data_IF_102436561330
#
_entry.id   IF_102436561330
#
_cell.length_a   1.000
_cell.length_b   1.000
_cell.length_c   1.000
_cell.angle_alpha   90.00
_cell.angle_beta   90.00
_cell.angle_gamma   90.00
#
_symmetry.space_group_name_H-M   'P 1'
#
loop_
_entity.id
_entity.type
_entity.pdbx_description
1 polymer ?
#
# COMPACT_ATOMS: atom_id res chain seq x y z
N UNK A 1 9.36 12.64 5.23
CA UNK A 1 10.10 12.61 6.15
C UNK A 1 10.52 11.67 7.15
N UNK A 2 11.42 10.99 7.19
CA UNK A 2 12.19 9.82 7.91
C UNK A 2 12.42 10.92 9.42
N UNK A 3 12.39 10.47 10.56
CA UNK A 3 12.82 10.61 11.47
C UNK A 3 13.17 9.58 12.71
N UNK A 4 14.21 9.63 13.39
CA UNK A 4 14.77 8.52 14.37
C UNK A 4 15.46 8.77 15.11
N UNK A 5 14.49 8.35 16.80
CA UNK A 5 14.97 8.75 18.06
C UNK A 5 16.17 7.46 17.91
N UNK A 6 16.76 7.83 18.59
CA UNK A 6 18.20 7.24 19.63
C UNK A 6 18.36 7.05 21.19
N UNK A 7 18.78 6.28 21.71
CA UNK A 7 18.60 6.00 23.21
C UNK A 7 20.04 6.27 23.33
N UNK A 8 20.72 6.27 24.42
CA UNK A 8 22.14 6.05 24.65
C UNK A 8 22.51 6.97 26.22
N UNK A 9 23.08 6.02 27.26
CA UNK A 9 22.95 6.47 27.92
C UNK A 9 22.25 7.46 28.80
N UNK A 10 20.76 6.90 28.74
CA UNK A 10 19.65 8.00 29.60
C UNK A 10 19.76 9.09 28.87
N UNK A 11 20.05 9.16 27.17
CA UNK A 11 19.94 10.80 26.61
C UNK A 11 18.78 9.92 25.26
N UNK A 12 18.21 10.47 24.89
CA UNK A 12 17.49 10.77 23.33
C UNK A 12 18.10 12.09 22.86
N UNK A 13 18.50 10.85 21.64
CA UNK A 13 19.40 11.85 19.91
C UNK A 13 18.45 11.64 18.97
N UNK A 14 17.63 13.27 18.62
CA UNK A 14 16.77 13.38 16.99
C UNK A 14 17.86 13.28 16.40
N UNK A 15 17.56 12.66 14.87
CA UNK A 15 17.81 12.94 13.60
C UNK A 15 16.72 12.72 12.69
N UNK A 16 16.70 13.27 11.30
CA UNK A 16 15.61 13.36 10.24
C UNK A 16 16.03 13.75 8.88
N UNK A 17 15.20 13.36 8.33
CA UNK A 17 16.05 13.34 6.98
C UNK A 17 14.89 12.77 6.00
N UNK A 18 14.56 13.93 4.78
CA UNK A 18 13.49 13.74 3.84
C UNK A 18 14.18 12.51 2.95
N UNK A 19 12.59 11.90 2.30
CA UNK A 19 13.21 10.52 1.77
C UNK A 19 13.35 11.31 0.14
N UNK A 20 14.24 10.82 -0.44
CA UNK A 20 14.73 11.43 -1.88
C UNK A 20 14.12 10.77 -3.15
N UNK A 21 12.66 10.55 -3.06
CA UNK A 21 11.81 10.12 -3.53
C UNK A 21 11.44 10.61 -4.62
N UNK A 22 11.17 10.88 -6.18
CA UNK A 22 10.62 11.25 -7.50
C UNK A 22 10.03 12.33 -7.12
N UNK A 23 8.82 11.94 -6.27
CA UNK A 23 7.67 12.09 -6.03
C UNK A 23 8.12 13.98 -5.30
N UNK A 24 9.13 13.87 -4.15
CA UNK A 24 9.65 14.99 -3.67
C UNK A 24 10.47 15.82 -3.83
N UNK A 25 11.78 15.52 -5.09
CA UNK A 25 12.23 15.69 -6.09
C UNK A 25 11.77 16.81 -7.21
N UNK A 26 10.67 15.98 -7.85
CA UNK A 26 9.45 16.75 -8.60
C UNK A 26 8.85 17.99 -8.28
N UNK A 27 8.59 17.43 -6.82
CA UNK A 27 7.71 18.88 -6.09
C UNK A 27 8.90 20.03 -5.82
N UNK A 28 9.71 19.87 -5.06
CA UNK A 28 11.00 20.74 -5.11
C UNK A 28 11.60 21.46 -6.67
N UNK A 29 11.53 20.86 -7.97
CA UNK A 29 12.38 21.39 -8.81
C UNK A 29 10.96 22.46 -9.43
N UNK A 30 9.51 21.51 -9.20
CA UNK A 30 8.83 22.76 -10.07
C UNK A 30 7.86 23.36 -8.94
N UNK A 31 7.83 23.50 -8.23
CA UNK A 31 7.08 24.32 -6.73
C UNK A 31 5.68 23.71 -6.56
N UNK A 32 5.33 22.76 -7.73
CA UNK A 32 3.60 22.41 -7.31
C UNK A 32 4.21 20.38 -7.30
N UNK A 33 2.62 19.95 -7.26
CA UNK A 33 2.12 18.62 -7.11
C UNK A 33 2.44 18.44 -8.20
N UNK A 34 3.46 16.95 -8.62
CA UNK A 34 3.59 16.16 -9.52
C UNK A 34 3.13 14.96 -10.15
N UNK A 35 2.73 14.61 -9.04
CA UNK A 35 2.58 12.66 -8.93
C UNK A 35 0.98 13.14 -7.71
N UNK A 36 0.28 11.92 -8.25
CA UNK A 36 -0.90 11.15 -7.90
C UNK A 36 -0.71 10.91 -6.41
N UNK A 37 -1.27 11.62 -5.31
CA UNK A 37 -1.08 11.27 -3.93
C UNK A 37 -2.40 10.56 -3.49
N UNK A 38 -2.51 10.46 -1.65
CA UNK A 38 -3.88 9.88 -1.63
C UNK A 38 -4.97 10.44 -1.80
N UNK A 39 -5.03 11.65 -1.20
CA UNK A 39 -6.22 12.28 -1.15
C UNK A 39 -6.12 13.68 -2.60
N UNK A 40 -4.79 14.00 -2.94
CA UNK A 40 -4.57 14.86 -4.06
C UNK A 40 -3.78 14.86 -5.09
N UNK A 41 -3.98 15.13 -6.25
CA UNK A 41 -3.97 15.21 -7.92
C UNK A 41 -3.26 16.48 -8.29
N UNK A 42 -2.40 16.28 -9.15
CA UNK A 42 -1.71 17.29 -9.73
C UNK A 42 -2.76 18.00 -10.78
N UNK A 43 -2.93 19.46 -10.54
CA UNK A 43 -4.05 19.97 -11.45
C UNK A 43 -3.83 20.20 -12.59
N UNK A 44 -4.33 19.38 -13.45
CA UNK A 44 -4.08 19.35 -15.06
C UNK A 44 -4.04 21.06 -15.59
N UNK A 45 -3.57 21.40 -16.50
CA UNK A 45 -2.65 22.50 -16.77
C UNK A 45 -2.92 22.88 -18.28
N UNK A 46 -4.30 21.95 -18.90
CA UNK A 46 -4.89 21.42 -20.07
C UNK A 46 -5.61 20.17 -20.37
N UNK A 47 -6.90 20.27 -21.42
CA UNK A 47 -7.24 18.93 -21.39
C UNK A 47 -6.41 17.58 -21.71
N UNK A 48 -5.44 17.87 -22.71
CA UNK A 48 -4.31 17.23 -23.11
C UNK A 48 -3.62 16.57 -21.96
N UNK A 49 -3.26 17.82 -20.96
CA UNK A 49 -3.21 17.15 -19.95
C UNK A 49 -3.46 16.38 -19.10
N UNK A 50 -4.41 16.38 -18.89
CA UNK A 50 -5.74 15.45 -18.46
C UNK A 50 -5.52 14.04 -19.00
N UNK A 51 -5.39 14.07 -20.47
CA UNK A 51 -5.85 12.56 -20.77
C UNK A 51 -4.16 11.49 -20.49
N UNK A 52 -3.23 12.69 -21.00
CA UNK A 52 -1.79 12.15 -20.38
C UNK A 52 -1.93 11.28 -19.14
N UNK A 53 -2.46 11.94 -17.91
CA UNK A 53 -2.38 11.75 -16.64
C UNK A 53 -3.31 10.57 -16.58
N UNK A 54 -4.92 10.17 -17.48
CA UNK A 54 -5.18 9.32 -17.50
C UNK A 54 -4.53 7.80 -18.40
N UNK A 55 -3.72 8.13 -18.95
CA UNK A 55 -3.09 7.03 -19.91
C UNK A 55 -1.68 6.14 -18.90
N UNK A 56 -1.66 7.46 -17.95
CA UNK A 56 -0.32 7.47 -16.87
C UNK A 56 -0.65 6.88 -15.52
N UNK A 57 -2.59 6.83 -15.28
CA UNK A 57 -2.87 6.40 -14.57
C UNK A 57 -2.61 5.05 -14.30
N UNK A 58 -3.44 4.63 -15.59
CA UNK A 58 -3.95 3.24 -16.22
C UNK A 58 -2.17 2.42 -16.35
N UNK A 59 -1.13 2.96 -16.63
CA UNK A 59 0.31 2.38 -16.71
C UNK A 59 0.97 2.07 -15.73
N UNK A 60 0.70 2.88 -14.44
CA UNK A 60 1.11 2.71 -13.27
C UNK A 60 1.69 4.31 -12.80
N UNK A 61 2.76 4.68 -13.91
CA UNK A 61 3.48 5.42 -14.09
C UNK A 61 3.71 6.89 -13.11
N UNK A 62 1.84 7.40 -13.16
CA UNK A 62 1.81 8.33 -12.00
C UNK A 62 2.00 8.56 -10.73
N UNK A 63 1.77 6.87 -10.38
CA UNK A 63 1.61 6.44 -8.59
C UNK A 63 2.50 6.96 -8.16
N UNK A 64 2.75 7.90 -7.19
CA UNK A 64 3.40 8.44 -6.27
C UNK A 64 4.43 7.39 -5.75
N UNK A 65 5.62 7.71 -5.30
CA UNK A 65 6.60 7.09 -4.56
C UNK A 65 7.15 7.62 -3.31
N UNK A 66 6.07 8.54 -2.97
CA UNK A 66 6.18 9.40 -1.95
C UNK A 66 5.96 8.46 -0.35
N UNK A 67 6.94 7.14 0.38
CA UNK A 67 7.05 6.26 1.20
C UNK A 67 6.87 7.06 2.54
N UNK A 68 5.47 7.65 2.87
CA UNK A 68 5.01 8.41 4.01
C UNK A 68 4.72 7.60 5.17
N UNK A 69 4.05 6.21 4.45
CA UNK A 69 3.29 5.67 5.55
C UNK A 69 3.30 4.79 6.70
N UNK A 70 4.65 4.08 6.48
CA UNK A 70 5.33 2.91 7.29
C UNK A 70 6.81 2.69 7.32
N UNK A 71 7.37 2.77 8.20
CA UNK A 71 8.93 1.94 8.17
C UNK A 71 9.15 0.96 8.80
N UNK A 72 9.48 -0.55 7.99
CA UNK A 72 9.99 -1.88 8.25
C UNK A 72 10.70 -2.30 8.22
N UNK A 73 11.43 -3.16 8.59
CA UNK A 73 12.82 -3.91 9.36
C UNK A 73 12.41 -5.30 8.10
N UNK A 74 13.25 -5.88 7.32
CA UNK A 74 13.00 -6.99 6.51
C UNK A 74 13.93 -8.16 7.51
N UNK A 75 13.57 -9.19 7.38
CA UNK A 75 14.56 -10.27 8.61
C UNK A 75 15.58 -10.44 7.70
N UNK A 76 16.02 -9.85 6.47
CA UNK A 76 17.94 -9.93 6.20
C UNK A 76 17.77 -8.45 6.73
N UNK A 77 17.56 -7.78 7.79
CA UNK A 77 17.96 -6.85 8.09
C UNK A 77 17.84 -5.17 7.34
N UNK A 78 17.80 -5.68 5.80
CA UNK A 78 16.88 -3.58 5.25
C UNK A 78 15.47 -3.47 5.69
N UNK A 79 15.97 -2.12 5.74
CA UNK A 79 14.88 -1.06 6.23
C UNK A 79 14.10 -0.66 5.16
N UNK A 80 12.99 -0.73 4.82
CA UNK A 80 11.83 -0.51 3.75
C UNK A 80 11.36 0.93 4.71
N UNK A 81 11.37 2.14 3.79
CA UNK A 81 9.66 2.82 4.05
C UNK A 81 8.92 2.80 2.86
N UNK A 82 7.87 2.61 3.28
CA UNK A 82 6.46 2.14 2.32
C UNK A 82 5.12 3.31 2.28
N UNK A 83 4.59 3.35 0.98
CA UNK A 83 3.42 3.71 0.62
C UNK A 83 2.56 2.43 0.52
N UNK A 84 1.51 2.93 0.21
CA UNK A 84 0.33 1.82 -0.37
C UNK A 84 0.21 1.75 -2.09
N UNK A 85 1.30 2.18 -2.72
CA UNK A 85 2.53 1.95 -4.00
C UNK A 85 3.14 1.32 -4.23
N UNK A 86 3.52 0.10 -5.27
CA UNK A 86 4.35 -0.71 -5.12
C UNK A 86 5.38 0.15 -5.07
N UNK A 87 5.46 1.03 -5.81
CA UNK A 87 7.06 2.34 -5.94
C UNK A 87 7.24 2.60 -5.11
N UNK A 88 6.42 3.04 -4.01
CA UNK A 88 6.89 3.89 -2.86
C UNK A 88 6.93 3.00 -2.25
N UNK A 89 7.80 1.60 -2.31
CA UNK A 89 8.35 0.71 -1.90
C UNK A 89 10.40 1.25 -1.40
N UNK A 90 10.91 2.02 -0.52
CA UNK A 90 11.80 2.48 -0.15
C UNK A 90 12.84 1.89 0.43
N UNK A 91 13.92 1.86 0.23
CA UNK A 91 14.87 1.11 1.14
C UNK A 91 15.83 1.85 1.37
N UNK A 92 16.21 2.62 3.00
CA UNK A 92 17.00 3.36 3.68
C UNK A 92 18.04 2.99 4.69
N UNK A 93 18.87 3.63 4.59
CA UNK A 93 19.73 3.22 5.72
C UNK A 93 19.21 3.65 7.13
N UNK A 94 19.38 2.92 8.10
CA UNK A 94 18.66 3.78 9.36
C UNK A 94 19.77 3.81 10.49
N UNK A 95 21.01 4.29 10.40
CA UNK A 95 21.89 4.72 10.60
C UNK A 95 21.94 6.52 9.99
N UNK A 96 22.46 6.71 9.07
CA UNK A 96 21.95 7.63 8.26
C UNK A 96 21.02 8.21 8.08
N UNK A 97 19.96 7.64 7.65
CA UNK A 97 18.93 8.03 7.30
C UNK A 97 18.58 8.57 5.76
N UNK A 98 19.65 8.03 5.06
CA UNK A 98 19.85 8.34 3.64
C UNK A 98 19.13 7.22 2.83
N UNK A 99 18.45 7.89 1.53
CA UNK A 99 17.20 7.12 0.38
C UNK A 99 18.40 6.31 -0.61
N UNK A 100 18.42 4.73 0.35
CA UNK A 100 19.51 3.69 -0.86
C UNK A 100 19.27 3.79 -2.63
N UNK A 101 17.56 3.20 -2.37
CA UNK A 101 17.64 2.61 -3.38
C UNK A 101 15.91 2.75 -3.41
N UNK A 102 14.96 2.52 -4.62
CA UNK A 102 13.92 1.96 -4.97
C UNK A 102 14.15 0.48 -4.21
N UNK A 103 12.82 -0.63 -3.86
CA UNK A 103 13.09 -2.12 -3.44
C UNK A 103 11.63 -2.61 -4.90
N UNK A 104 12.68 -2.90 -5.83
CA UNK A 104 11.97 -3.31 -6.62
C UNK A 104 11.53 -5.36 -6.59
N UNK A 105 10.21 -5.18 -6.45
CA UNK A 105 9.66 -6.75 -5.90
C UNK A 105 9.91 -7.57 -7.30
N UNK A 106 10.57 -8.72 -7.41
CA UNK A 106 10.98 -9.78 -8.64
C UNK A 106 9.94 -10.58 -9.12
N UNK A 107 8.72 -10.54 -8.66
CA UNK A 107 7.57 -11.32 -8.64
C UNK A 107 6.69 -11.48 -10.24
N UNK A 108 5.90 -11.96 -10.42
CA UNK A 108 4.80 -11.85 -11.37
C UNK A 108 3.43 -11.61 -10.89
N UNK A 109 2.83 -11.29 -9.73
CA UNK A 109 2.21 -11.30 -8.95
C UNK A 109 0.94 -9.55 -9.44
N UNK A 110 2.04 -8.98 -10.00
CA UNK A 110 1.37 -7.94 -10.65
C UNK A 110 0.82 -6.89 -9.09
N UNK A 111 -0.04 -6.25 -9.38
CA UNK A 111 -0.86 -4.94 -8.60
C UNK A 111 0.38 -3.62 -8.54
N UNK A 112 -0.14 -2.79 -8.70
CA UNK A 112 0.39 -1.70 -8.41
C UNK A 112 0.34 -1.23 -7.34
N UNK A 113 -0.62 -1.84 -6.17
CA UNK A 113 -0.74 -1.37 -4.86
C UNK A 113 -0.75 -2.29 -4.27
N UNK A 114 -0.35 -1.81 -2.87
CA UNK A 114 -0.64 -3.34 -1.84
C UNK A 114 -0.87 -2.65 -0.65
N UNK A 115 -1.12 -3.38 0.41
CA UNK A 115 -1.33 -2.92 1.85
C UNK A 115 -0.48 -2.57 2.73
N UNK A 116 -0.16 -0.95 3.12
CA UNK A 116 0.31 -0.23 3.48
C UNK A 116 1.64 -0.90 4.80
N UNK A 117 0.78 -1.96 5.40
CA UNK A 117 1.31 -2.35 6.45
C UNK A 117 1.35 -4.01 6.64
N UNK A 118 2.36 -4.68 5.68
CA UNK A 118 2.43 -5.59 5.30
C UNK A 118 3.51 -6.46 6.67
N UNK A 119 3.26 -7.26 7.32
CA UNK A 119 3.94 -8.00 8.69
C UNK A 119 4.95 -8.55 8.29
N UNK A 120 6.03 -8.47 9.14
CA UNK A 120 7.08 -8.54 8.89
C UNK A 120 7.52 -9.73 10.34
N UNK A 121 8.23 -10.96 10.06
CA UNK A 121 8.48 -11.96 11.23
C UNK A 121 9.53 -12.29 10.92
N UNK A 122 10.61 -13.16 11.73
CA UNK A 122 12.07 -13.49 11.75
C UNK A 122 12.31 -14.32 10.49
N UNK A 123 10.92 -14.97 9.32
CA UNK A 123 11.26 -15.82 8.50
C UNK A 123 9.88 -15.41 7.20
N UNK A 124 9.53 -14.47 7.29
CA UNK A 124 8.72 -14.46 6.49
C UNK A 124 7.88 -12.99 6.52
N UNK A 125 7.84 -12.25 5.34
CA UNK A 125 7.01 -11.08 4.99
C UNK A 125 6.11 -11.61 4.57
N UNK A 126 4.45 -10.94 4.95
CA UNK A 126 3.20 -10.90 4.40
C UNK A 126 2.28 -9.41 4.16
N UNK A 127 1.86 -9.90 2.66
CA UNK A 127 1.54 -8.58 2.28
C UNK A 127 0.33 -8.99 1.76
N UNK A 128 -0.78 -8.53 1.57
CA UNK A 128 -1.89 -8.08 0.53
C UNK A 128 -1.52 -7.45 -1.05
N UNK A 129 -2.25 -7.93 -1.54
CA UNK A 129 -2.10 -7.17 -3.56
C UNK A 129 -3.58 -7.13 -3.51
N UNK A 130 -4.66 -6.06 -3.88
CA UNK A 130 -5.77 -5.60 -4.25
C UNK A 130 -5.99 -6.30 -5.93
N UNK A 131 -6.47 -7.22 -5.81
CA UNK A 131 -6.95 -7.52 -7.60
C UNK A 131 -8.22 -6.72 -8.16
N UNK A 132 -8.13 -5.61 -8.74
CA UNK A 132 -8.69 -4.95 -9.08
C UNK A 132 -9.75 -5.97 -10.53
N UNK A 133 -8.85 -6.54 -11.11
CA UNK A 133 -9.83 -7.31 -11.98
C UNK A 133 -10.88 -8.13 -11.64
N UNK A 134 -10.37 -9.26 -11.15
CA UNK A 134 -11.11 -10.13 -9.99
C UNK A 134 -11.26 -9.74 -8.57
N UNK A 135 -12.56 -8.75 -8.38
CA UNK A 135 -12.24 -8.25 -6.99
C UNK A 135 -12.32 -8.98 -5.74
N UNK A 136 -11.14 -8.74 -5.27
CA UNK A 136 -10.19 -9.74 -4.04
C UNK A 136 -8.98 -9.27 -3.82
N UNK A 137 -8.44 -10.12 -2.76
CA UNK A 137 -6.87 -9.79 -2.55
C UNK A 137 -6.07 -11.08 -2.71
N UNK A 138 -5.07 -10.97 -3.54
CA UNK A 138 -3.76 -11.96 -3.41
C UNK A 138 -2.92 -12.13 -2.29
N UNK A 139 -3.17 -12.78 -1.62
CA UNK A 139 -2.21 -13.23 -0.18
C UNK A 139 -0.53 -13.59 -0.50
N UNK A 140 0.08 -12.78 -0.33
CA UNK A 140 1.51 -12.96 -0.83
C UNK A 140 2.22 -12.90 0.63
N UNK A 141 3.11 -14.13 0.18
CA UNK A 141 4.83 -13.96 1.73
C UNK A 141 5.79 -14.21 0.53
N UNK A 142 6.66 -13.43 1.06
CA UNK A 142 8.31 -13.23 0.65
C UNK A 142 9.34 -13.78 1.84
N UNK A 143 9.95 -14.70 1.16
CA UNK A 143 11.21 -15.38 2.25
C UNK A 143 11.95 -14.12 2.68
N UNK A 144 12.80 -14.29 3.55
CA UNK A 144 14.06 -13.54 4.20
C UNK A 144 15.27 -13.38 2.68
N UNK A 145 15.47 -12.24 2.69
CA UNK A 145 16.64 -12.26 1.37
C UNK A 145 16.08 -11.88 0.52
N UNK A 146 14.66 -12.13 -0.02
CA UNK A 146 13.98 -12.56 -1.00
C UNK A 146 13.57 -11.12 -1.46
N UNK A 147 13.59 -10.43 -2.89
CA UNK A 147 12.68 -9.81 -3.25
C UNK A 147 11.16 -10.31 -4.13
N UNK A 148 10.91 -12.29 -4.03
CA UNK A 148 10.19 -12.52 -5.01
C UNK A 148 9.34 -12.87 -3.87
N UNK A 149 7.75 -12.26 -4.08
CA UNK A 149 6.60 -12.49 -3.27
C UNK A 149 5.78 -13.94 -4.44
N UNK A 150 5.59 -14.48 -3.07
CA UNK A 150 5.18 -16.00 -3.74
C UNK A 150 3.63 -15.86 -3.50
N UNK A 151 2.67 -16.58 -4.27
CA UNK A 151 1.26 -16.37 -3.99
C UNK A 151 1.26 -17.51 -3.26
N UNK A 152 0.11 -17.49 -2.20
CA UNK A 152 -0.35 -18.23 -1.08
C UNK A 152 -1.47 -18.92 -1.53
N UNK A 153 -2.68 -17.49 -1.52
CA UNK A 153 -4.31 -17.92 -1.89
C UNK A 153 -4.92 -16.50 -2.25
N UNK A 154 -5.81 -16.54 -2.79
CA UNK A 154 -7.16 -15.27 -3.02
C UNK A 154 -8.46 -15.75 -2.04
N UNK A 155 -8.64 -14.07 -1.43
CA UNK A 155 -9.76 -14.14 -1.06
C UNK A 155 -10.69 -13.37 -2.12
N UNK A 156 -11.84 -13.76 -2.43
CA UNK A 156 -12.60 -13.17 -3.40
C UNK A 156 -13.71 -12.16 -2.46
N UNK A 157 -14.18 -11.00 -2.69
CA UNK A 157 -15.05 -10.48 -2.70
C UNK A 157 -16.49 -10.58 -2.68
N UNK A 158 -17.01 -10.72 -1.49
CA UNK A 158 -18.60 -11.57 -1.08
C UNK A 158 -19.39 -10.40 -2.00
N UNK A 159 -18.92 -8.66 -1.68
CA UNK A 159 -19.92 -7.64 -1.65
C UNK A 159 -19.53 -6.46 -2.61
N UNK A 160 -19.88 -6.45 -3.92
CA UNK A 160 -20.00 -5.74 -4.80
C UNK A 160 -18.45 -5.95 -5.90
N UNK A 161 -18.45 -4.45 -6.89
CA UNK A 161 -17.25 -4.46 -8.13
C UNK A 161 -16.09 -4.38 -7.75
N UNK A 162 -15.64 -4.18 -6.94
CA UNK A 162 -13.86 -4.18 -6.39
C UNK A 162 -13.65 -4.45 -5.23
N UNK A 163 -12.45 -4.22 -4.42
CA UNK A 163 -12.16 -5.03 -3.61
C UNK A 163 -12.28 -3.73 -2.70
N UNK A 164 -12.40 -4.10 -0.96
CA UNK A 164 -12.55 -3.05 -0.28
C UNK A 164 -10.82 -2.18 -0.25
N UNK A 165 -10.78 -1.15 0.68
CA UNK A 165 -9.26 -0.77 1.33
C UNK A 165 -9.20 -1.27 2.74
N UNK A 166 -8.18 -1.81 2.11
CA UNK A 166 -6.99 -2.40 3.27
C UNK A 166 -5.92 -2.30 3.62
N UNK A 167 -6.15 -1.33 4.79
CA UNK A 167 -5.02 -0.57 4.86
C UNK A 167 -3.84 -1.10 6.17
N UNK A 168 -4.31 -2.30 6.65
CA UNK A 168 -3.68 -3.02 7.37
C UNK A 168 -4.26 -4.22 7.75
N UNK A 169 -3.97 -5.56 8.21
CA UNK A 169 -4.08 -6.74 8.32
C UNK A 169 -3.83 -8.08 9.55
N UNK A 170 -4.24 -8.24 10.03
CA UNK A 170 -3.27 -9.37 10.56
C UNK A 170 -3.14 -10.36 10.23
N UNK A 171 -1.69 -11.05 10.67
CA UNK A 171 -1.27 -12.72 10.41
C UNK A 171 -0.99 -13.37 12.23
N UNK A 172 -1.09 -14.69 12.02
CA UNK A 172 -1.30 -14.96 13.04
C UNK A 172 -0.16 -16.58 12.92
N UNK A 173 0.11 -17.50 13.63
CA UNK A 173 0.80 -18.55 13.70
C UNK A 173 0.31 -19.47 11.89
N UNK A 174 -0.69 -19.44 12.01
CA UNK A 174 -1.37 -20.03 11.46
C UNK A 174 -2.56 -19.61 10.43
N UNK A 175 -2.84 -18.61 10.25
CA UNK A 175 -4.14 -17.50 9.51
C UNK A 175 -3.41 -16.43 9.21
N UNK A 176 -3.54 -15.69 7.89
CA UNK A 176 -3.93 -14.47 7.43
C UNK A 176 -5.29 -14.36 7.14
N UNK A 177 -5.84 -12.91 8.07
CA UNK A 177 -6.86 -12.55 8.33
C UNK A 177 -7.13 -11.64 7.21
N UNK A 178 -7.79 -11.35 6.34
CA UNK A 178 -7.92 -10.16 4.89
C UNK A 178 -9.37 -9.84 5.13
N UNK A 179 -9.74 -8.66 6.41
CA UNK A 179 -10.64 -8.00 6.10
C UNK A 179 -11.11 -7.43 4.40
N UNK A 180 -12.73 -7.16 4.63
CA UNK A 180 -13.31 -7.04 3.01
C UNK A 180 -14.09 -5.93 3.84
N UNK A 181 -13.64 -4.61 3.38
CA UNK A 181 -14.30 -3.39 4.28
C UNK A 181 -15.50 -2.98 3.00
N UNK A 182 -16.28 -2.01 3.11
CA UNK A 182 -17.46 -1.32 2.65
C UNK A 182 -17.17 -0.19 1.62
N UNK A 183 -15.76 -0.04 2.33
CA UNK A 183 -14.89 1.49 1.45
C UNK A 183 -14.02 1.06 0.52
N UNK A 184 -14.34 0.83 -0.57
CA UNK A 184 -13.84 0.12 -1.96
C UNK A 184 -13.49 1.26 -3.13
N UNK A 185 -12.19 0.68 -3.62
CA UNK A 185 -11.53 1.21 -4.58
C UNK A 185 -12.80 1.54 -6.15
N UNK A 186 -12.87 2.44 -6.50
CA UNK A 186 -13.65 3.24 -7.33
C UNK A 186 -12.89 3.62 -8.66
N UNK A 187 -12.51 2.85 -9.61
CA UNK A 187 -12.22 2.73 -11.18
C UNK A 187 -12.76 4.38 -11.36
N UNK A 188 -14.19 4.34 -11.37
CA UNK A 188 -14.86 5.64 -12.04
C UNK A 188 -14.63 6.94 -11.32
N UNK A 189 -14.41 6.92 -10.02
CA UNK A 189 -13.82 8.08 -9.11
C UNK A 189 -12.66 8.15 -9.53
N UNK A 190 -11.78 7.26 -9.60
CA UNK A 190 -10.24 7.33 -10.55
C UNK A 190 -10.35 8.18 -12.08
N UNK A 191 -10.98 8.03 -12.48
CA UNK A 191 -11.21 8.38 -13.70
C UNK A 191 -11.59 9.96 -14.05
N UNK A 192 -12.58 10.28 -12.75
CA UNK A 192 -13.44 11.17 -12.72
C UNK A 192 -12.49 12.68 -12.05
N UNK A 193 -12.29 13.70 -13.36
CA UNK A 193 -11.49 14.55 -12.55
C UNK A 193 -11.92 15.75 -11.15
N UNK A 194 -13.02 15.08 -11.17
CA UNK A 194 -13.25 16.03 -9.78
C UNK A 194 -12.47 15.33 -8.20
N UNK A 195 -12.23 16.66 -7.82
CA UNK A 195 -11.88 16.18 -6.23
C UNK A 195 -13.37 15.90 -5.36
N UNK A 196 -13.42 14.69 -5.35
CA UNK A 196 -14.89 14.04 -4.50
C UNK A 196 -13.69 13.84 -2.94
N UNK A 197 -14.49 13.86 -1.99
CA UNK A 197 -13.65 13.53 -0.84
C UNK A 197 -13.32 12.15 -0.43
N UNK A 198 -13.93 11.11 -1.50
CA UNK A 198 -13.48 10.07 -1.65
C UNK A 198 -12.79 9.60 -2.47
N UNK A 199 -11.92 10.39 -3.71
CA UNK A 199 -11.85 10.31 -5.17
C UNK A 199 -11.47 9.37 -5.70
N UNK A 200 -10.33 8.25 -4.62
CA UNK A 200 -10.02 6.80 -4.73
C UNK A 200 -11.22 5.90 -4.33
N UNK A 201 -12.09 5.91 -3.90
CA UNK A 201 -12.83 4.89 -3.15
C UNK A 201 -14.42 5.24 -3.23
N UNK A 202 -15.35 4.65 -3.21
CA UNK A 202 -16.95 4.25 -2.88
C UNK A 202 -17.28 3.18 -1.97
N UNK A 203 -18.11 4.29 -1.06
CA UNK A 203 -18.35 3.79 0.11
C UNK A 203 -20.06 3.20 -0.14
N UNK A 204 -19.93 1.84 -0.29
CA UNK A 204 -20.87 0.74 -0.41
C UNK A 204 -21.32 0.11 1.48
N UNK A 205 -22.25 0.84 1.96
CA UNK A 205 -22.77 0.42 3.35
C UNK A 205 -23.29 -0.92 3.05
N UNK A 206 -24.29 -1.30 2.13
CA UNK A 206 -24.62 -2.32 2.07
C UNK A 206 -24.35 -3.50 1.40
N UNK A 207 -23.13 -3.14 1.26
CA UNK A 207 -22.43 -4.59 0.89
C UNK A 207 -21.42 -5.39 2.27
N UNK A 208 -21.97 -4.64 3.21
CA UNK A 208 -21.50 -5.21 4.75
C UNK A 208 -20.06 -5.24 5.13
N UNK A 209 -19.89 -6.18 6.00
CA UNK A 209 -18.12 -6.28 6.14
C UNK A 209 -17.61 -7.69 6.54
N UNK A 210 -16.46 -8.40 6.25
CA UNK A 210 -16.08 -9.65 6.06
C UNK A 210 -14.57 -9.24 6.64
N UNK A 211 -14.33 -10.87 7.75
CA UNK A 211 -13.41 -10.89 8.18
C UNK A 211 -13.30 -12.72 7.74
N UNK A 212 -11.89 -12.68 6.78
CA UNK A 212 -12.10 -14.09 6.14
C UNK A 212 -10.77 -14.29 6.60
N UNK A 213 -10.68 -16.08 7.05
CA UNK A 213 -9.32 -16.56 7.72
C UNK A 213 -8.69 -17.32 6.97
N UNK A 214 -7.48 -17.13 6.07
CA UNK A 214 -7.17 -17.86 5.00
C UNK A 214 -5.71 -19.27 6.02
N UNK A 215 -5.99 -20.41 5.59
CA UNK A 215 -4.65 -20.95 6.61
C UNK A 215 -3.15 -20.97 5.65
N UNK A 216 -2.29 -20.35 6.58
CA UNK A 216 -1.11 -19.92 5.53
C UNK A 216 -0.35 -21.06 4.97
N UNK A 217 -0.71 -22.99 5.60
CA UNK A 217 -0.32 -23.75 5.02
C UNK A 217 -0.84 -23.96 3.76
N UNK A 218 -2.39 -24.05 3.59
CA UNK A 218 -3.03 -25.01 2.32
C UNK A 218 -3.18 -23.51 1.17
N UNK A 219 -3.11 -22.41 1.78
CA UNK A 219 -3.78 -21.14 0.88
C UNK A 219 -5.57 -21.07 0.72
N UNK A 220 -6.34 -22.04 1.67
CA UNK A 220 -7.78 -21.79 1.76
C UNK A 220 -7.98 -20.83 2.76
N UNK A 221 -9.10 -20.71 2.28
CA UNK A 221 -10.03 -19.20 3.29
C UNK A 221 -11.21 -20.86 4.03
N UNK A 222 -10.42 -20.91 5.76
CA UNK A 222 -11.08 -21.94 6.57
C UNK A 222 -12.55 -21.37 7.24
N UNK A 223 -12.38 -19.94 7.10
CA UNK A 223 -13.76 -19.32 7.69
C UNK A 223 -14.05 -17.88 6.95
N UNK A 224 -14.93 -17.74 7.50
CA UNK A 224 -15.77 -16.38 7.11
C UNK A 224 -16.52 -15.40 7.66
N UNK A 225 -16.50 -14.31 8.79
CA UNK A 225 -17.50 -13.72 9.46
C UNK A 225 -18.13 -12.38 9.25
N UNK A 226 -19.21 -12.08 9.32
CA UNK A 226 -19.76 -10.87 8.79
C UNK A 226 -19.65 -9.97 9.96
N UNK A 227 -19.48 -8.79 9.53
CA UNK A 227 -19.56 -8.01 10.60
C UNK A 227 -20.48 -6.22 10.14
N UNK A 228 -20.10 -5.73 11.16
CA UNK A 228 -20.76 -4.19 10.37
C UNK A 228 -19.84 -3.21 11.21
N UNK A 229 -18.97 -2.58 10.20
CA UNK A 229 -18.23 -1.37 10.16
C UNK A 229 -19.53 -0.19 10.51
N UNK A 230 -19.35 0.83 11.58
CA UNK A 230 -20.15 2.33 11.26
C UNK A 230 -19.00 3.18 10.68
N UNK A 231 -17.55 2.97 11.06
CA UNK A 231 -16.65 4.11 10.91
C UNK A 231 -15.26 3.45 10.20
N UNK A 232 -14.62 4.23 9.21
CA UNK A 232 -13.60 3.70 9.12
C UNK A 232 -12.31 4.22 9.26
N UNK A 233 -11.51 4.90 10.34
CA UNK A 233 -10.24 5.79 10.60
C UNK A 233 -9.14 5.58 10.13
N UNK A 234 -8.21 6.41 9.33
CA UNK A 234 -7.07 6.46 8.78
C UNK A 234 -6.25 7.12 9.76
N UNK A 235 -5.36 6.67 9.77
CA UNK A 235 -4.26 7.16 11.11
C UNK A 235 -2.91 8.06 10.47
#
# INVERSE_FOLDING_TARGET
MLVRVSFRDGHAVGAHQQIESEAYKAACEHGKLCYREFSEVPKPDSFMSFFGQLVSLLSGSSLTDNSNTGVLRLGDGRVLCLTESVKGSIVVDPDTLDTVSKFEYQDKLGGLIHSAHPIVTDTDFWTLIPDLIRPGYVVARMDVGSNERQFVGKVDCRGGPAPGWVHSFPVTENYVVVPEMPLRYCMANLLRAEPTPLYKFQWYPDSGSYMHAMCKASGNIVSCFFFHFCEVLVD
#
